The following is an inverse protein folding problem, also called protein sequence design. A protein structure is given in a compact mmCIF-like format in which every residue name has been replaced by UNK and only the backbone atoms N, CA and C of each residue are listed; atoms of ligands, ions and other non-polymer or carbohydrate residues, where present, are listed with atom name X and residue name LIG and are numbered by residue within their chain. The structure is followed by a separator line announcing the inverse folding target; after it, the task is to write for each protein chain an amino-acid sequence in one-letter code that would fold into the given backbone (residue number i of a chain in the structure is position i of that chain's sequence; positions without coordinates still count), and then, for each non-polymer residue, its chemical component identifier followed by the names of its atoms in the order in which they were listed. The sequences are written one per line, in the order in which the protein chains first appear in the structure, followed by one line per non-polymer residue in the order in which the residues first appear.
data_IF_532726423263
#
_entry.id   IF_532726423263
#
_cell.length_a   1.000
_cell.length_b   1.000
_cell.length_c   1.000
_cell.angle_alpha   90.00
_cell.angle_beta   90.00
_cell.angle_gamma   90.00
#
_symmetry.space_group_name_H-M   'P 1'
#
loop_
_entity.id
_entity.type
_entity.pdbx_description
1 polymer ?
#
# COMPACT_ATOMS: atom_id res chain seq x y z
N UNK A 1 -58.72 -2.35 -23.09
CA UNK A 1 -58.28 -0.45 -23.23
C UNK A 1 -59.15 0.57 -22.55
N UNK A 2 -58.47 1.06 -21.46
CA UNK A 2 -58.99 2.11 -20.98
C UNK A 2 -58.67 3.55 -21.54
N UNK A 3 -59.43 4.19 -22.20
CA UNK A 3 -59.55 5.77 -22.48
C UNK A 3 -59.59 6.00 -21.75
N UNK A 4 -58.52 7.57 -21.39
CA UNK A 4 -59.03 8.58 -20.77
C UNK A 4 -59.95 9.45 -20.84
N UNK A 5 -60.91 9.75 -19.47
CA UNK A 5 -61.89 10.41 -20.12
C UNK A 5 -61.90 11.91 -21.13
N UNK A 6 -60.75 12.31 -21.07
CA UNK A 6 -60.56 13.33 -22.14
C UNK A 6 -60.50 12.66 -23.84
N UNK A 7 -59.99 11.74 -23.83
CA UNK A 7 -59.74 11.11 -25.16
C UNK A 7 -61.35 10.49 -25.85
N UNK A 8 -62.07 10.12 -24.76
CA UNK A 8 -63.03 9.63 -25.02
C UNK A 8 -64.41 11.21 -25.13
N UNK A 9 -64.24 11.96 -24.22
CA UNK A 9 -64.71 13.40 -24.76
C UNK A 9 -64.21 13.71 -26.20
N UNK A 10 -63.27 13.91 -26.32
CA UNK A 10 -62.41 14.05 -27.92
C UNK A 10 -62.86 13.23 -28.78
N UNK A 11 -63.48 12.38 -29.13
CA UNK A 11 -63.93 11.32 -29.50
C UNK A 11 -65.29 11.50 -30.11
N UNK A 12 -66.19 12.22 -28.83
CA UNK A 12 -67.10 12.48 -28.90
C UNK A 12 -67.84 14.09 -30.09
N UNK A 13 -66.58 15.06 -29.59
CA UNK A 13 -66.79 16.44 -30.12
C UNK A 13 -66.40 16.11 -31.25
N UNK A 14 -65.83 14.88 -32.16
CA UNK A 14 -65.42 14.74 -33.32
C UNK A 14 -66.39 15.15 -34.52
N UNK A 15 -66.35 16.11 -34.91
CA UNK A 15 -67.38 16.41 -36.46
C UNK A 15 -67.28 15.46 -37.49
N UNK A 16 -68.21 14.41 -37.41
CA UNK A 16 -68.14 13.55 -38.30
C UNK A 16 -67.75 12.24 -37.90
N UNK A 17 -67.72 11.19 -39.20
CA UNK A 17 -67.50 9.92 -39.08
C UNK A 17 -65.90 9.98 -39.45
N UNK A 18 -65.69 10.87 -40.27
CA UNK A 18 -63.86 10.12 -40.39
C UNK A 18 -63.06 11.01 -39.66
N UNK A 19 -63.27 12.10 -39.45
CA UNK A 19 -62.89 13.05 -37.64
C UNK A 19 -62.57 12.09 -36.83
N UNK A 20 -64.01 11.18 -36.39
CA UNK A 20 -63.86 10.38 -35.66
C UNK A 20 -62.82 9.52 -35.53
N UNK A 21 -63.00 8.69 -37.03
CA UNK A 21 -61.98 7.77 -36.98
C UNK A 21 -60.75 7.82 -37.07
N UNK A 22 -60.17 9.22 -37.43
CA UNK A 22 -58.51 9.41 -37.14
C UNK A 22 -58.19 9.60 -36.03
N UNK A 23 -58.81 10.26 -35.20
CA UNK A 23 -58.70 10.76 -33.83
C UNK A 23 -58.55 9.27 -33.08
N UNK A 24 -59.62 8.37 -33.29
CA UNK A 24 -59.33 7.35 -33.11
C UNK A 24 -58.27 6.53 -32.97
N UNK A 25 -57.90 6.19 -34.62
CA UNK A 25 -56.51 5.67 -34.56
C UNK A 25 -55.11 6.35 -33.89
N UNK A 26 -55.38 8.07 -34.12
CA UNK A 26 -54.07 8.38 -33.14
C UNK A 26 -54.13 8.06 -31.75
N UNK A 27 -55.56 7.56 -31.06
CA UNK A 27 -55.48 6.93 -29.51
C UNK A 27 -54.87 6.23 -29.81
N UNK A 28 -55.59 5.16 -30.89
CA UNK A 28 -54.48 3.62 -30.61
C UNK A 28 -53.24 3.30 -30.51
N UNK A 29 -52.75 4.63 -31.82
CA UNK A 29 -51.35 4.01 -31.77
C UNK A 29 -50.22 4.85 -30.80
N UNK A 30 -51.23 5.63 -30.35
CA UNK A 30 -50.30 6.10 -28.62
C UNK A 30 -50.74 5.33 -27.81
N UNK A 31 -51.31 4.85 -27.35
CA UNK A 31 -51.87 3.25 -26.79
C UNK A 31 -50.90 2.08 -26.47
N UNK A 32 -50.91 1.81 -28.02
CA UNK A 32 -49.87 0.39 -28.24
C UNK A 32 -48.47 1.08 -28.48
N UNK A 33 -47.91 2.40 -28.37
CA UNK A 33 -46.75 2.65 -28.47
C UNK A 33 -46.55 2.58 -26.64
N UNK A 34 -47.66 3.07 -25.79
CA UNK A 34 -47.19 2.85 -24.38
C UNK A 34 -47.11 1.71 -23.46
N UNK A 35 -48.20 0.47 -24.08
CA UNK A 35 -47.99 -0.47 -24.03
C UNK A 35 -46.58 -1.46 -24.14
N UNK A 36 -46.26 -1.04 -25.63
CA UNK A 36 -44.67 -1.82 -25.83
C UNK A 36 -43.72 -1.18 -24.95
N UNK A 37 -43.73 0.30 -24.79
CA UNK A 37 -42.71 0.84 -24.14
C UNK A 37 -42.80 0.13 -22.43
N UNK A 38 -44.25 0.10 -21.90
CA UNK A 38 -44.05 -0.47 -20.34
C UNK A 38 -43.62 -2.07 -20.39
N UNK A 39 -43.86 -2.89 -21.69
CA UNK A 39 -43.99 -4.23 -21.80
C UNK A 39 -41.90 -4.37 -21.72
N UNK A 40 -41.34 -3.18 -22.41
CA UNK A 40 -39.87 -3.33 -22.56
C UNK A 40 -39.33 -2.16 -20.80
N UNK A 41 -40.05 -2.19 -20.44
CA UNK A 41 -39.34 -1.27 -19.08
C UNK A 41 -39.57 -2.90 -18.24
N UNK A 42 -40.89 -3.38 -17.84
CA UNK A 42 -40.90 -4.80 -17.36
C UNK A 42 -39.77 -5.93 -17.68
N UNK A 43 -39.81 -6.24 -18.62
CA UNK A 43 -38.80 -6.82 -19.09
C UNK A 43 -37.32 -6.68 -18.80
N UNK A 44 -37.25 -5.55 -18.93
CA UNK A 44 -35.55 -4.87 -18.39
C UNK A 44 -35.33 -5.29 -16.84
N UNK A 45 -36.61 -4.57 -15.76
CA UNK A 45 -36.86 -4.81 -14.52
C UNK A 45 -36.56 -5.85 -14.19
N UNK A 46 -36.78 -7.13 -14.93
CA UNK A 46 -36.89 -8.60 -14.63
C UNK A 46 -35.77 -8.91 -15.02
N UNK A 47 -34.70 -8.97 -16.15
CA UNK A 47 -33.63 -9.19 -16.27
C UNK A 47 -32.67 -8.56 -15.26
N UNK A 48 -32.80 -7.61 -14.81
CA UNK A 48 -31.95 -6.56 -13.65
C UNK A 48 -32.30 -7.61 -12.18
N UNK A 49 -33.51 -7.66 -12.00
CA UNK A 49 -33.61 -8.53 -10.97
C UNK A 49 -32.87 -10.03 -10.68
N UNK A 50 -33.15 -11.25 -12.02
CA UNK A 50 -32.95 -11.95 -11.95
C UNK A 50 -31.23 -12.12 -11.82
N UNK A 51 -30.73 -10.81 -12.62
CA UNK A 51 -29.16 -10.85 -12.70
C UNK A 51 -28.72 -10.96 -11.16
N UNK A 52 -29.51 -9.82 -10.34
CA UNK A 52 -28.75 -9.54 -9.47
C UNK A 52 -29.07 -10.74 -7.97
N UNK A 53 -30.70 -11.40 -8.20
CA UNK A 53 -30.65 -12.59 -7.53
C UNK A 53 -29.56 -14.11 -7.91
N UNK A 54 -28.99 -14.40 -9.09
CA UNK A 54 -28.12 -15.06 -9.51
C UNK A 54 -26.25 -14.80 -9.18
N UNK A 55 -26.49 -13.17 -9.08
CA UNK A 55 -25.10 -12.62 -8.66
C UNK A 55 -25.15 -13.22 -6.68
N UNK A 56 -26.15 -12.64 -5.95
CA UNK A 56 -26.31 -12.73 -4.82
C UNK A 56 -26.44 -14.45 -4.50
N UNK A 57 -26.78 -15.68 -5.38
CA UNK A 57 -26.70 -16.53 -4.85
C UNK A 57 -25.27 -17.46 -5.40
N UNK A 58 -24.65 -16.37 -6.43
CA UNK A 58 -22.91 -17.17 -6.85
C UNK A 58 -22.33 -16.81 -5.37
N UNK A 59 -22.33 -15.47 -4.95
CA UNK A 59 -21.47 -15.09 -3.78
C UNK A 59 -21.97 -15.84 -2.45
N UNK A 60 -23.17 -16.31 -2.33
CA UNK A 60 -23.62 -17.52 -1.40
C UNK A 60 -22.65 -19.07 -1.71
N UNK A 61 -22.88 -19.25 -2.56
CA UNK A 61 -22.09 -20.42 -2.84
C UNK A 61 -20.64 -20.49 -2.73
N UNK A 62 -20.39 -18.93 -3.38
CA UNK A 62 -18.86 -19.36 -3.26
C UNK A 62 -18.32 -19.40 -1.93
N UNK A 63 -19.28 -18.49 -0.98
CA UNK A 63 -19.05 -18.28 0.77
C UNK A 63 -18.59 -19.91 1.31
N UNK A 64 -19.61 -20.35 0.82
CA UNK A 64 -19.88 -21.64 1.46
C UNK A 64 -19.03 -22.35 1.14
N UNK A 65 -18.34 -22.55 -0.18
CA UNK A 65 -17.26 -22.94 -0.59
C UNK A 65 -15.84 -22.78 0.07
N UNK A 66 -15.82 -21.40 0.10
CA UNK A 66 -14.40 -21.09 1.00
C UNK A 66 -14.83 -21.30 2.58
N UNK A 67 -15.89 -21.37 2.80
CA UNK A 67 -16.09 -22.36 4.60
C UNK A 67 -15.67 -23.35 4.38
N UNK A 68 -15.85 -24.29 3.95
CA UNK A 68 -15.88 -25.56 3.19
C UNK A 68 -14.49 -26.23 3.44
N UNK A 69 -13.81 -25.33 2.44
CA UNK A 69 -12.09 -25.24 2.02
C UNK A 69 -11.31 -24.82 3.66
N UNK A 70 -11.68 -24.39 4.83
CA UNK A 70 -10.65 -23.93 5.65
C UNK A 70 -10.73 -22.50 5.40
N UNK A 71 -11.15 -21.93 4.42
CA UNK A 71 -10.16 -20.11 3.85
C UNK A 71 -11.40 -19.52 4.81
N UNK A 72 -11.93 -19.27 5.48
CA UNK A 72 -12.13 -18.28 6.57
C UNK A 72 -11.34 -17.30 6.62
N UNK A 73 -12.23 -16.59 7.29
CA UNK A 73 -11.74 -14.99 7.63
C UNK A 73 -10.60 -15.58 9.21
N UNK A 74 -11.70 -16.48 9.87
CA UNK A 74 -10.72 -16.69 11.26
C UNK A 74 -9.81 -17.56 10.80
N UNK A 75 -9.74 -18.23 10.03
CA UNK A 75 -7.93 -19.46 9.90
C UNK A 75 -7.47 -17.99 9.52
N UNK A 76 -7.26 -17.08 8.26
CA UNK A 76 -6.31 -16.26 8.47
C UNK A 76 -6.15 -15.75 9.44
N UNK A 77 -6.96 -15.48 10.41
CA UNK A 77 -6.97 -14.71 11.37
C UNK A 77 -5.81 -15.42 12.48
N UNK A 78 -6.13 -16.88 12.23
CA UNK A 78 -5.78 -17.81 13.42
C UNK A 78 -4.20 -18.08 12.54
N UNK A 79 -4.09 -17.70 11.60
CA UNK A 79 -2.69 -17.97 10.92
C UNK A 79 -1.31 -16.59 11.24
N UNK A 80 -2.18 -15.54 11.27
CA UNK A 80 -1.66 -14.17 11.11
C UNK A 80 -0.87 -14.26 13.13
N UNK A 81 -1.89 -14.57 13.85
CA UNK A 81 -1.53 -15.50 15.32
C UNK A 81 -0.90 -15.66 15.30
N UNK A 82 -0.63 -17.09 14.99
CA UNK A 82 0.57 -17.84 15.31
C UNK A 82 1.66 -17.51 14.50
N UNK A 83 1.64 -16.65 13.31
CA UNK A 83 2.74 -16.07 13.11
C UNK A 83 2.97 -14.97 13.60
N UNK A 84 2.77 -14.02 14.36
CA UNK A 84 2.83 -13.30 15.35
C UNK A 84 3.90 -13.60 16.57
N UNK A 85 3.29 -15.03 16.92
CA UNK A 85 4.41 -15.61 17.98
C UNK A 85 5.89 -16.14 17.52
N UNK A 86 6.26 -16.07 16.61
CA UNK A 86 7.72 -16.06 16.26
C UNK A 86 8.21 -15.10 15.44
N UNK A 87 7.69 -13.61 15.60
CA UNK A 87 8.33 -12.74 15.62
C UNK A 87 9.14 -12.09 16.97
N UNK A 88 10.05 -11.77 16.86
CA UNK A 88 11.01 -11.15 17.77
C UNK A 88 10.75 -9.39 17.78
N UNK A 89 9.36 -8.68 18.35
CA UNK A 89 9.07 -7.56 18.38
C UNK A 89 8.64 -6.87 19.94
N UNK A 90 9.15 -6.18 20.19
CA UNK A 90 8.65 -4.98 21.18
C UNK A 90 7.55 -5.40 21.84
N UNK A 91 7.73 -5.60 23.27
CA UNK A 91 6.07 -5.99 24.10
C UNK A 91 5.09 -4.86 23.67
N UNK A 92 5.59 -3.78 23.61
CA UNK A 92 4.48 -2.61 22.75
C UNK A 92 3.72 -3.07 21.50
N UNK A 93 4.97 -3.15 20.62
CA UNK A 93 4.36 -3.79 19.13
C UNK A 93 3.13 -5.18 18.71
N UNK A 94 4.09 -5.85 20.09
CA UNK A 94 2.50 -7.08 20.12
C UNK A 94 1.17 -6.57 20.78
N UNK A 95 1.51 -5.86 21.85
CA UNK A 95 0.30 -5.25 22.20
C UNK A 95 -0.40 -4.53 21.54
N UNK A 96 0.03 -3.69 20.15
CA UNK A 96 -0.77 -3.24 19.40
C UNK A 96 -1.00 -3.92 18.37
N UNK A 97 -0.48 -4.79 18.15
CA UNK A 97 -0.99 -6.01 16.94
C UNK A 97 -1.83 -7.10 17.52
N UNK A 98 -1.89 -7.58 18.65
CA UNK A 98 -2.98 -7.90 19.62
C UNK A 98 -4.39 -7.43 19.24
N UNK A 99 -4.23 -5.43 19.52
CA UNK A 99 -5.46 -4.71 19.59
C UNK A 99 -6.02 -4.81 18.29
N UNK A 100 -5.24 -4.49 17.63
CA UNK A 100 -5.62 -4.02 15.91
C UNK A 100 -6.11 -5.48 15.29
N UNK A 101 -5.36 -6.71 15.87
CA UNK A 101 -6.10 -7.95 15.56
C UNK A 101 -7.52 -8.30 15.86
N UNK A 102 -7.70 -8.09 17.15
CA UNK A 102 -8.90 -7.91 17.76
C UNK A 102 -10.21 -6.94 17.33
N UNK A 103 -9.50 -6.35 16.67
CA UNK A 103 -10.53 -5.46 16.10
C UNK A 103 -11.39 -5.61 14.61
N UNK A 104 -9.93 -6.36 13.95
CA UNK A 104 -10.58 -7.15 12.63
C UNK A 104 -11.75 -8.77 12.94
N UNK A 105 -11.38 -9.08 14.01
CA UNK A 105 -12.23 -10.00 14.30
C UNK A 105 -13.49 -9.46 14.76
N UNK A 106 -13.77 -8.37 14.55
CA UNK A 106 -15.19 -8.12 15.27
C UNK A 106 -15.71 -7.31 13.53
N UNK A 107 -15.01 -7.07 12.87
CA UNK A 107 -15.28 -6.43 11.72
C UNK A 107 -15.59 -7.56 10.28
N UNK A 108 -16.56 -6.93 9.49
CA UNK A 108 -17.62 -7.75 8.53
C UNK A 108 -16.38 -7.74 7.57
N UNK A 109 -15.86 -9.13 6.94
CA UNK A 109 -15.07 -8.92 5.88
C UNK A 109 -15.44 -8.47 4.80
N UNK A 110 -16.77 -8.67 4.49
CA UNK A 110 -17.23 -7.85 3.43
C UNK A 110 -16.96 -5.91 3.18
N UNK A 111 -16.89 -5.62 4.21
CA UNK A 111 -16.79 -4.09 4.06
C UNK A 111 -15.10 -3.81 3.83
N UNK A 112 -14.71 -2.91 3.23
CA UNK A 112 -13.43 -1.91 2.64
C UNK A 112 -12.88 -1.84 4.06
N UNK A 113 -12.92 -1.48 5.26
CA UNK A 113 -11.74 -1.40 6.37
C UNK A 113 -11.26 -2.39 6.89
N UNK A 114 -12.27 -3.67 6.34
CA UNK A 114 -11.91 -5.28 6.90
C UNK A 114 -10.14 -5.02 5.77
N UNK A 115 -10.18 -5.10 4.82
CA UNK A 115 -9.31 -5.07 3.98
C UNK A 115 -7.87 -4.54 4.06
N UNK A 116 -8.28 -3.33 4.81
CA UNK A 116 -6.96 -2.00 4.82
C UNK A 116 -6.36 -2.60 6.11
N UNK A 117 -7.24 -2.95 7.24
CA UNK A 117 -6.65 -3.78 8.48
C UNK A 117 -5.75 -4.69 8.54
N UNK A 118 -6.62 -5.77 7.44
CA UNK A 118 -5.38 -7.13 7.19
C UNK A 118 -4.42 -6.69 6.54
N UNK A 119 -4.22 -5.72 5.41
CA UNK A 119 -2.88 -5.54 4.96
C UNK A 119 -2.17 -4.49 5.90
N UNK A 120 -3.04 -3.78 6.77
CA UNK A 120 -1.57 -3.21 7.85
C UNK A 120 -1.19 -4.15 8.93
N UNK A 121 -1.79 -5.46 9.01
CA UNK A 121 -1.24 -6.35 10.01
C UNK A 121 -0.07 -7.28 9.51
N UNK A 122 -0.71 -7.68 7.85
CA UNK A 122 0.23 -8.39 7.30
C UNK A 122 1.70 -7.69 6.95
N UNK A 123 1.64 -6.23 6.60
CA UNK A 123 2.36 -5.33 6.92
C UNK A 123 3.45 -5.14 8.09
N UNK A 124 2.70 -5.54 9.06
CA UNK A 124 3.52 -5.69 10.84
C UNK A 124 4.34 -6.62 10.79
N UNK A 125 3.20 -7.56 9.98
CA UNK A 125 4.32 -9.29 10.17
C UNK A 125 5.32 -9.21 9.62
N UNK A 126 5.37 -8.85 8.12
CA UNK A 126 6.24 -8.36 7.11
C UNK A 126 7.88 -7.92 7.84
N UNK A 127 7.47 -6.92 8.48
CA UNK A 127 8.86 -6.21 9.04
C UNK A 127 9.78 -6.82 9.42
N UNK A 128 10.79 -6.75 9.49
CA UNK A 128 11.99 -7.21 10.26
C UNK A 128 12.32 -6.45 11.24
N UNK A 129 10.90 -6.56 12.46
CA UNK A 129 11.51 -5.51 13.71
C UNK A 129 12.57 -5.52 14.52
N UNK A 130 13.32 -6.66 14.65
CA UNK A 130 14.42 -6.98 15.61
C UNK A 130 15.44 -8.36 15.17
N UNK A 131 15.17 -8.54 13.32
CA UNK A 131 15.47 -9.20 13.11
C UNK A 131 17.33 -8.78 12.19
N UNK A 132 17.95 -8.60 13.03
CA UNK A 132 19.63 -8.23 12.55
C UNK A 132 20.53 -9.40 11.68
N UNK A 133 21.18 -9.15 10.49
CA UNK A 133 22.26 -9.69 10.10
C UNK A 133 23.40 -9.60 10.89
N UNK A 134 24.28 -10.96 11.09
CA UNK A 134 25.37 -10.71 11.57
C UNK A 134 26.70 -10.18 11.17
N UNK A 135 27.03 -9.10 11.17
CA UNK A 135 27.96 -8.22 11.16
C UNK A 135 29.43 -8.64 10.54
N UNK A 136 30.19 -8.89 9.46
CA UNK A 136 31.21 -9.46 9.02
C UNK A 136 31.81 -7.73 9.19
N UNK A 137 32.73 -7.50 10.13
CA UNK A 137 33.98 -6.10 10.43
C UNK A 137 35.14 -6.81 10.45
N UNK A 138 35.59 -7.74 9.40
CA UNK A 138 36.79 -8.12 9.05
C UNK A 138 37.06 -6.65 8.30
N UNK A 139 38.24 -5.87 8.01
CA UNK A 139 38.56 -4.67 7.65
C UNK A 139 39.58 -5.62 6.22
N UNK A 140 40.02 -6.67 6.46
CA UNK A 140 41.19 -7.11 5.51
C UNK A 140 40.09 -7.44 4.14
N UNK A 141 39.03 -8.69 4.92
CA UNK A 141 37.73 -8.72 3.36
C UNK A 141 37.43 -7.64 2.78
N UNK A 142 36.92 -6.65 3.99
CA UNK A 142 36.12 -5.86 3.16
C UNK A 142 37.35 -5.03 2.26
N UNK A 143 38.58 -4.66 2.64
CA UNK A 143 39.05 -4.00 1.44
C UNK A 143 39.57 -4.36 0.25
N UNK A 144 39.45 -6.21 0.47
CA UNK A 144 39.92 -7.15 -0.71
C UNK A 144 38.24 -6.97 -1.59
N UNK A 145 36.83 -6.72 -1.43
CA UNK A 145 35.85 -6.46 -1.78
C UNK A 145 35.50 -5.38 -2.78
N UNK A 146 36.22 -4.51 -1.76
CA UNK A 146 36.57 -2.96 -2.23
C UNK A 146 37.50 -3.17 -3.15
N UNK A 147 38.25 -3.58 -3.72
CA UNK A 147 39.13 -3.66 -4.30
C UNK A 147 38.75 -5.00 -5.72
N UNK A 148 37.85 -5.70 -5.64
CA UNK A 148 37.18 -6.23 -6.49
C UNK A 148 36.33 -5.82 -7.65
N UNK A 149 35.49 -5.01 -6.93
CA UNK A 149 34.40 -4.89 -7.37
C UNK A 149 35.01 -2.91 -7.91
N UNK A 150 35.81 -2.29 -7.48
CA UNK A 150 35.67 -0.68 -7.85
C UNK A 150 37.71 -0.74 -8.14
N UNK A 151 37.94 -0.52 -9.47
CA UNK A 151 38.90 -0.35 -9.76
C UNK A 151 39.53 1.15 -9.49
N UNK A 152 40.69 1.74 -8.59
CA UNK A 152 40.72 3.10 -8.30
C UNK A 152 40.17 3.47 -7.21
N UNK A 153 40.16 4.86 -6.89
CA UNK A 153 39.84 5.34 -5.42
C UNK A 153 39.78 5.16 -4.30
N UNK A 154 41.15 4.61 -4.15
CA UNK A 154 41.61 4.43 -3.29
C UNK A 154 41.50 5.48 -1.77
N UNK A 155 41.49 6.79 -2.06
CA UNK A 155 40.77 7.52 -1.25
C UNK A 155 39.44 7.26 -0.60
N UNK A 156 38.50 7.10 -1.56
CA UNK A 156 37.44 6.86 -1.15
C UNK A 156 37.24 5.26 -0.02
N UNK A 157 38.22 4.44 -1.31
CA UNK A 157 38.02 3.26 -0.25
C UNK A 157 38.75 2.72 1.39
N UNK A 158 40.18 3.86 1.41
CA UNK A 158 40.32 3.89 2.50
C UNK A 158 39.48 4.40 3.54
N UNK A 159 38.66 6.05 3.09
CA UNK A 159 37.53 6.60 4.01
C UNK A 159 36.93 5.68 4.78
N UNK A 160 36.42 4.70 3.24
CA UNK A 160 35.08 3.64 3.70
C UNK A 160 35.74 2.69 4.66
N UNK A 161 36.90 2.17 4.82
CA UNK A 161 37.22 1.26 6.06
C UNK A 161 38.08 2.26 7.17
N UNK A 162 38.16 2.95 7.09
CA UNK A 162 38.30 3.85 8.58
C UNK A 162 37.33 3.85 9.37
N UNK A 163 35.74 3.99 8.60
CA UNK A 163 34.71 4.56 8.82
C UNK A 163 34.20 3.02 9.82
N UNK A 164 34.41 1.94 8.95
CA UNK A 164 33.93 0.68 9.74
C UNK A 164 34.92 -0.12 10.53
N UNK A 165 36.45 0.85 10.76
CA UNK A 165 37.11 0.92 12.08
C UNK A 165 36.59 1.16 13.06
N UNK A 166 35.84 2.79 12.69
CA UNK A 166 35.32 3.28 14.08
C UNK A 166 33.88 2.53 14.42
N UNK A 167 33.34 1.57 13.49
CA UNK A 167 32.28 1.37 14.32
C UNK A 167 32.24 -0.07 14.59
N UNK A 168 33.46 -0.78 14.34
CA UNK A 168 34.37 -1.69 15.00
C UNK A 168 35.16 -1.92 16.44
N UNK A 169 35.39 -0.60 16.61
CA UNK A 169 35.91 0.05 17.92
C UNK A 169 35.22 0.32 18.72
N UNK A 170 33.84 1.39 18.11
CA UNK A 170 33.11 1.38 19.47
C UNK A 170 31.44 0.70 19.17
N UNK A 171 31.44 0.01 18.77
CA UNK A 171 30.46 -1.15 18.90
C UNK A 171 29.25 -0.82 19.47
N UNK A 172 28.96 0.71 18.65
CA UNK A 172 27.69 0.99 18.69
C UNK A 172 27.36 1.73 16.66
N UNK A 173 26.54 1.17 16.88
CA UNK A 173 25.55 1.70 15.15
C UNK A 173 25.67 3.20 15.04
N UNK A 174 25.52 3.90 16.19
CA UNK A 174 25.18 5.32 16.29
C UNK A 174 26.72 6.09 15.26
N UNK A 175 27.33 5.66 13.94
CA UNK A 175 28.30 6.56 13.38
C UNK A 175 27.67 7.35 12.34
N UNK A 176 28.69 8.53 12.08
CA UNK A 176 28.11 9.21 11.45
C UNK A 176 28.04 8.68 9.86
N UNK A 177 27.05 9.08 8.93
CA UNK A 177 26.20 9.16 7.66
C UNK A 177 27.88 9.15 6.78
N UNK A 178 28.00 8.29 5.74
CA UNK A 178 28.97 8.21 4.89
C UNK A 178 28.14 9.34 3.73
N UNK A 179 28.74 10.21 3.14
CA UNK A 179 28.48 11.06 2.12
C UNK A 179 29.22 11.10 1.01
N UNK A 180 28.66 11.01 -0.01
CA UNK A 180 29.41 10.37 -1.12
C UNK A 180 29.37 11.70 -2.13
N UNK A 181 30.27 12.35 -2.70
CA UNK A 181 29.50 13.35 -3.30
C UNK A 181 30.95 13.35 -4.66
N UNK A 182 30.44 13.36 -6.14
CA UNK A 182 30.73 13.39 -7.19
C UNK A 182 30.11 13.45 -8.58
N UNK A 183 30.61 13.12 -9.65
CA UNK A 183 29.53 13.15 -10.88
C UNK A 183 28.91 12.10 -11.23
N UNK A 184 27.77 12.15 -11.95
CA UNK A 184 27.31 11.34 -11.98
C UNK A 184 28.13 9.87 -12.50
N UNK A 185 27.96 8.71 -12.60
CA UNK A 185 28.42 7.68 -13.62
C UNK A 185 29.51 6.75 -12.77
N UNK A 186 29.99 6.97 -11.30
CA UNK A 186 32.00 7.44 -10.79
C UNK A 186 31.17 5.80 -10.32
N UNK A 187 30.18 5.05 -10.08
CA UNK A 187 30.22 4.34 -9.04
C UNK A 187 29.63 4.13 -7.53
N UNK A 188 28.95 5.89 -7.00
CA UNK A 188 28.78 5.68 -6.33
C UNK A 188 27.51 4.93 -5.06
N UNK A 189 26.36 4.65 -6.43
CA UNK A 189 25.52 3.18 -5.82
C UNK A 189 26.44 2.08 -5.89
N UNK A 190 27.33 1.72 -6.74
CA UNK A 190 28.22 0.40 -6.95
C UNK A 190 29.14 0.47 -5.30
N UNK A 191 29.62 1.43 -5.01
CA UNK A 191 30.30 1.38 -3.77
C UNK A 191 29.68 0.76 -2.27
N UNK A 192 28.76 1.87 -2.30
CA UNK A 192 27.67 0.99 -1.06
C UNK A 192 26.68 -0.16 -1.31
N UNK A 193 27.17 -0.89 -2.41
CA UNK A 193 26.89 -2.20 -2.77
C UNK A 193 27.63 -3.09 -2.11
N UNK A 194 28.92 -2.58 -2.55
CA UNK A 194 30.40 -3.44 -2.01
C UNK A 194 30.71 -3.23 -0.72
N UNK A 195 29.99 -2.08 0.16
CA UNK A 195 29.90 -1.91 1.28
C UNK A 195 28.85 -3.06 2.36
N UNK A 196 27.89 -3.36 1.66
CA UNK A 196 26.68 -4.26 2.41
C UNK A 196 27.26 -5.66 1.98
N UNK A 197 27.91 -6.12 1.27
CA UNK A 197 28.50 -7.20 0.60
C UNK A 197 29.36 -7.77 1.58
N UNK A 198 30.19 -6.51 2.18
CA UNK A 198 31.70 -6.42 2.95
C UNK A 198 30.86 -7.12 4.45
N UNK A 199 29.93 -6.30 4.99
CA UNK A 199 29.23 -6.40 5.90
C UNK A 199 28.66 -7.63 6.33
N UNK A 200 28.50 -8.31 5.20
CA UNK A 200 27.08 -9.40 5.41
C UNK A 200 25.47 -8.67 5.43
N UNK A 201 25.44 -7.69 5.20
CA UNK A 201 24.36 -7.14 4.97
C UNK A 201 23.69 -6.94 4.17
N UNK A 202 22.07 -6.65 3.91
CA UNK A 202 21.47 -6.11 3.06
C UNK A 202 21.41 -5.21 2.51
N UNK A 203 20.98 -4.58 1.09
CA UNK A 203 21.80 -3.71 0.33
C UNK A 203 19.82 -3.01 -0.16
N UNK A 204 19.68 -1.84 0.56
CA UNK A 204 18.38 -1.08 -0.01
C UNK A 204 18.69 0.24 -1.09
N UNK A 205 18.35 0.58 -1.84
CA UNK A 205 17.93 2.00 -2.21
C UNK A 205 16.77 3.13 -2.46
N UNK A 206 17.03 4.10 -1.94
CA UNK A 206 15.94 4.86 -1.83
C UNK A 206 16.17 6.50 -2.72
N UNK A 207 15.54 6.32 -4.31
CA UNK A 207 15.94 7.48 -4.90
C UNK A 207 15.29 8.68 -4.44
N UNK A 208 15.58 9.88 -3.81
CA UNK A 208 15.22 10.78 -3.24
C UNK A 208 14.36 11.58 -4.32
N UNK A 209 15.12 11.49 -5.64
CA UNK A 209 14.98 12.49 -6.80
C UNK A 209 13.60 12.22 -7.49
N UNK A 210 13.01 13.37 -7.25
CA UNK A 210 11.48 14.32 -7.55
C UNK A 210 10.54 14.01 -6.36
N UNK A 211 11.02 13.84 -4.73
CA UNK A 211 10.16 13.42 -3.85
C UNK A 211 9.66 15.02 -3.69
N UNK A 212 8.19 15.28 -3.67
CA UNK A 212 7.75 16.39 -3.63
C UNK A 212 7.17 16.06 -1.89
N UNK A 213 6.56 15.63 -1.55
CA UNK A 213 5.78 15.28 -0.17
C UNK A 213 6.43 14.23 1.05
N UNK A 214 6.31 14.87 2.23
CA UNK A 214 6.62 14.75 3.32
C UNK A 214 6.30 13.27 3.57
N UNK A 215 4.84 13.12 2.86
CA UNK A 215 4.44 11.77 2.77
C UNK A 215 5.02 10.63 2.35
N UNK A 216 5.91 10.83 1.32
CA UNK A 216 6.38 9.61 0.62
C UNK A 216 7.70 9.00 1.75
N UNK A 217 8.35 9.69 2.59
CA UNK A 217 9.12 9.53 3.37
C UNK A 217 8.57 8.99 5.02
N UNK A 218 7.46 9.42 5.34
CA UNK A 218 6.97 9.15 6.39
C UNK A 218 5.39 8.43 6.63
N UNK A 219 4.76 7.77 4.95
CA UNK A 219 3.87 7.56 4.88
C UNK A 219 2.54 8.18 5.07
N UNK A 220 1.62 7.48 4.09
CA UNK A 220 0.33 8.43 4.43
C UNK A 220 -0.62 7.48 5.66
N UNK A 221 -1.57 8.67 6.53
CA UNK A 221 -2.41 7.83 7.18
C UNK A 221 -2.95 6.95 6.97
N UNK A 222 -3.13 5.94 7.72
CA UNK A 222 -4.47 4.90 7.46
C UNK A 222 -5.77 4.78 6.91
N UNK A 223 -6.26 6.06 7.19
CA UNK A 223 -7.63 6.72 7.02
C UNK A 223 -8.00 7.02 5.07
N UNK A 224 -6.49 6.98 4.80
CA UNK A 224 -7.09 7.33 3.16
C UNK A 224 -7.13 6.53 2.22
N UNK A 225 -8.00 6.36 1.34
CA UNK A 225 -7.82 5.50 0.42
C UNK A 225 -6.62 5.24 -0.20
N UNK A 226 -6.13 4.57 -0.56
CA UNK A 226 -4.49 4.38 -1.24
C UNK A 226 -3.34 4.49 -0.51
N UNK A 227 -3.42 4.62 1.06
CA UNK A 227 -2.50 5.07 1.81
C UNK A 227 -1.22 3.56 2.08
N UNK A 228 -0.36 4.04 2.25
CA UNK A 228 1.26 3.05 1.80
C UNK A 228 1.91 3.78 3.01
N UNK A 229 2.80 2.75 3.30
CA UNK A 229 3.89 3.06 4.02
C UNK A 229 5.04 4.16 3.37
N UNK A 230 6.09 4.73 4.40
CA UNK A 230 6.99 5.21 3.60
C UNK A 230 7.70 4.56 3.50
N UNK A 231 8.99 5.16 2.17
CA UNK A 231 9.91 4.58 1.43
C UNK A 231 11.24 3.68 2.44
N UNK A 232 11.11 4.59 3.62
CA UNK A 232 11.72 4.07 4.49
C UNK A 232 11.46 2.39 4.64
N UNK A 233 9.98 2.40 5.70
CA UNK A 233 9.58 1.37 5.83
C UNK A 233 9.62 0.14 4.48
N UNK A 234 9.08 0.57 3.78
CA UNK A 234 8.68 -0.15 2.98
C UNK A 234 10.63 -1.12 1.97
N UNK A 235 11.22 -0.22 2.07
CA UNK A 235 12.68 -0.43 1.71
C UNK A 235 13.60 -1.39 2.76
N UNK A 236 13.01 -1.21 4.06
CA UNK A 236 13.62 -2.23 5.51
C UNK A 236 12.81 -3.50 5.35
N UNK A 237 11.10 -3.80 4.51
CA UNK A 237 10.54 -4.95 4.29
C UNK A 237 11.17 -5.23 3.48
N UNK A 238 11.26 -5.13 2.15
CA UNK A 238 12.04 -5.30 0.98
C UNK A 238 13.64 -6.18 1.36
N UNK A 239 14.14 -5.52 2.16
CA UNK A 239 15.69 -6.22 2.65
C UNK A 239 15.77 -7.29 3.53
N UNK A 240 14.29 -7.41 4.67
CA UNK A 240 14.05 -8.66 5.33
C UNK A 240 14.72 -8.53 5.99
N UNK A 241 15.81 -7.68 7.00
CA UNK A 241 16.55 -7.37 8.32
C UNK A 241 16.35 -5.47 8.33
N UNK A 242 16.17 -5.54 9.81
CA UNK A 242 16.23 -4.34 10.61
C UNK A 242 17.44 -3.54 10.38
N UNK A 243 18.80 -4.20 9.91
CA UNK A 243 19.86 -3.23 9.91
C UNK A 243 20.44 -3.44 8.19
N UNK A 244 19.78 -3.38 7.36
CA UNK A 244 20.30 -2.90 6.14
C UNK A 244 21.19 -1.91 5.71
N UNK A 245 22.29 -2.17 4.95
CA UNK A 245 23.49 -0.73 4.39
C UNK A 245 21.62 0.17 3.53
N UNK A 246 21.26 1.50 3.37
CA UNK A 246 20.53 2.13 2.66
C UNK A 246 21.03 3.40 2.11
N UNK A 247 21.62 3.64 0.82
CA UNK A 247 21.71 4.75 0.41
C UNK A 247 20.48 5.19 0.06
N UNK A 248 20.86 6.50 0.04
CA UNK A 248 19.70 7.71 -0.37
C UNK A 248 20.33 8.35 -1.36
N UNK A 249 19.88 8.14 -2.36
CA UNK A 249 20.51 8.22 -3.87
C UNK A 249 19.69 9.90 -4.27
N UNK A 250 20.20 11.02 -5.06
CA UNK A 250 19.62 12.25 -5.34
C UNK A 250 19.27 13.39 -4.51
N UNK A 251 19.67 13.14 -2.92
CA UNK A 251 19.54 13.76 -2.20
C UNK A 251 19.27 15.23 -2.76
N UNK A 252 20.00 15.97 -4.01
CA UNK A 252 20.55 16.98 -4.04
C UNK A 252 19.48 17.43 -5.17
N UNK A 253 18.33 16.73 -5.59
CA UNK A 253 17.42 16.84 -5.89
C UNK A 253 16.24 16.80 -5.64
N UNK A 254 16.01 17.15 -4.26
CA UNK A 254 14.75 17.23 -3.24
C UNK A 254 14.58 19.01 -3.77
N UNK A 255 13.15 18.50 -3.82
CA UNK A 255 12.69 20.16 -3.73
C UNK A 255 11.62 20.25 -2.79
N UNK A 256 11.43 21.28 -2.46
CA UNK A 256 10.14 21.75 -1.31
C UNK A 256 8.72 22.32 -2.18
N UNK A 257 7.96 21.83 -1.62
CA UNK A 257 6.80 22.41 -2.23
C UNK A 257 5.78 22.33 -1.29
N UNK A 258 4.52 22.70 -1.72
CA UNK A 258 3.29 23.36 -0.98
C UNK A 258 2.54 22.15 -0.43
N UNK A 259 3.19 21.02 -0.37
CA UNK A 259 2.48 20.25 -0.01
C UNK A 259 3.11 19.52 1.07
N UNK A 260 4.59 19.75 1.45
CA UNK A 260 5.29 19.19 2.50
C UNK A 260 7.23 19.58 2.57
N UNK A 261 7.69 19.38 3.48
CA UNK A 261 9.28 19.71 3.18
C UNK A 261 10.16 17.93 3.54
N UNK A 262 10.10 17.17 2.52
CA UNK A 262 10.79 15.94 2.57
C UNK A 262 12.11 16.33 3.27
N UNK A 263 13.09 17.40 3.12
CA UNK A 263 14.14 17.79 4.39
C UNK A 263 14.01 17.48 5.45
N UNK A 264 12.48 18.07 6.09
CA UNK A 264 12.32 17.61 7.59
C UNK A 264 11.88 16.07 7.93
N UNK A 265 11.47 15.64 7.41
CA UNK A 265 11.32 14.16 7.67
C UNK A 265 12.92 13.40 7.50
N UNK A 266 13.80 13.71 6.30
CA UNK A 266 14.91 13.06 6.46
C UNK A 266 15.87 13.77 7.58
N UNK A 267 15.66 14.40 7.97
CA UNK A 267 16.34 15.51 9.31
C UNK A 267 16.02 13.59 10.55
N UNK A 268 15.03 13.65 11.08
CA UNK A 268 14.39 12.40 11.30
C UNK A 268 15.05 11.46 11.55
N UNK A 269 15.50 10.50 9.90
CA UNK A 269 16.01 9.35 9.66
C UNK A 269 17.02 9.62 9.67
N UNK A 270 18.22 10.69 9.22
CA UNK A 270 19.49 11.01 9.80
C UNK A 270 19.92 11.01 10.66
N UNK A 271 19.53 11.89 11.53
CA UNK A 271 19.83 12.00 12.97
C UNK A 271 19.93 10.98 14.04
N UNK A 272 20.87 10.39 13.95
CA UNK A 272 21.02 9.30 15.49
C UNK A 272 20.40 9.22 16.85
N UNK A 273 19.72 10.27 17.06
CA UNK A 273 19.51 10.78 18.28
C UNK A 273 17.20 10.60 18.06
N UNK A 274 17.15 10.84 17.34
CA UNK A 274 15.83 10.70 16.53
C UNK A 274 15.28 9.23 15.76
N UNK A 275 16.48 8.96 14.61
CA UNK A 275 16.15 7.71 13.94
C UNK A 275 15.77 6.47 15.35
N UNK A 276 15.71 6.24 16.37
CA UNK A 276 15.59 5.10 17.15
C UNK A 276 14.12 5.37 17.45
N UNK A 277 13.72 6.23 17.16
CA UNK A 277 11.87 6.67 17.67
C UNK A 277 11.60 6.93 16.19
N UNK A 278 11.44 6.68 15.19
CA UNK A 278 11.11 7.11 13.46
C UNK A 278 9.53 6.85 13.86
N UNK A 279 8.86 7.68 13.81
CA UNK A 279 7.46 7.66 13.42
C UNK A 279 6.76 7.85 11.80
N UNK A 280 6.16 6.48 11.12
CA UNK A 280 5.71 6.37 10.05
C UNK A 280 4.13 6.61 10.55
N UNK A 281 3.54 7.28 9.79
CA UNK A 281 2.15 7.96 9.45
C UNK A 281 0.97 6.75 9.23
N UNK A 282 1.66 5.42 8.95
CA UNK A 282 1.14 4.38 8.28
C UNK A 282 1.16 3.16 9.37
N UNK A 283 2.59 2.80 10.02
CA UNK A 283 2.41 1.85 10.78
C UNK A 283 1.76 2.93 12.27
N UNK A 284 1.64 3.75 12.31
CA UNK A 284 0.88 4.77 13.86
C UNK A 284 2.04 3.86 14.67
N UNK A 285 2.95 3.70 14.66
CA UNK A 285 4.06 3.38 15.83
C UNK A 285 5.38 3.63 15.43
N UNK A 286 6.40 3.61 16.67
CA UNK A 286 7.79 4.02 16.51
C UNK A 286 8.83 2.35 15.94
N UNK A 287 9.62 2.86 14.97
CA UNK A 287 10.51 1.86 14.35
C UNK A 287 12.05 2.63 14.51
N UNK A 288 12.57 1.53 15.23
CA UNK A 288 14.22 1.75 15.13
C UNK A 288 14.64 1.37 14.05
N UNK A 289 15.46 2.77 13.16
CA UNK A 289 15.89 2.67 11.84
C UNK A 289 17.68 2.11 12.02
#
# INVERSE_FOLDING_TARGET
MDFSDEDRQALLEAPGLLARARKLLEILVREQQMAELKNEIQEKVKREIDKQQRDYYLQQQMRTIQDELGDTADAEIDKMREAATKKNWSKEVGELFEKELSKVERLNPAVAEYSVQMTYLQLMLELPWNDVTTDNLDLECARKQLDDDHFGLEEVKDRILEHLAVIKLKGDLKSPILCLYGPPGVGKTSLGRSVATALGRKFGRISLGGLHDESEIRGHRRTYIGAMPGRIIQTIKRCGSSNPVIILDEVDKITVSNHGDPSSALLEVLDPEQNTTFHDNYLDTEYDL
#
